data_IF_817987508628
#
_entry.id   IF_817987508628
#
_cell.length_a   1.000
_cell.length_b   1.000
_cell.length_c   1.000
_cell.angle_alpha   90.00
_cell.angle_beta   90.00
_cell.angle_gamma   90.00
#
_symmetry.space_group_name_H-M   'P 1'
#
loop_
_entity.id
_entity.type
_entity.pdbx_description
1 polymer ?
#
# COMPACT_ATOMS: atom_id res chain seq x y z
N UNK A 1 -14.15 4.05 -12.65
CA UNK A 1 -14.89 4.96 -11.79
C UNK A 1 -15.54 4.91 -10.39
N UNK A 2 -14.83 5.38 -9.27
CA UNK A 2 -15.67 4.72 -8.21
C UNK A 2 -17.00 4.99 -8.24
N UNK A 3 -18.13 3.94 -8.40
CA UNK A 3 -19.26 4.03 -8.38
C UNK A 3 -19.63 4.77 -6.81
N UNK A 4 -20.28 6.02 -6.87
CA UNK A 4 -20.57 6.75 -5.69
C UNK A 4 -21.97 6.30 -5.36
N UNK A 5 -21.90 5.40 -4.53
CA UNK A 5 -23.60 4.82 -3.84
C UNK A 5 -23.86 5.42 -2.61
N UNK A 6 -25.18 6.49 -2.69
CA UNK A 6 -25.80 7.32 -1.71
C UNK A 6 -26.15 6.56 -0.65
N UNK A 7 -25.67 6.63 0.20
CA UNK A 7 -26.66 5.99 1.58
C UNK A 7 -27.14 7.16 2.56
N UNK A 8 -28.42 6.96 3.34
CA UNK A 8 -28.82 7.28 4.39
C UNK A 8 -28.44 7.15 5.42
N UNK A 9 -28.09 7.60 6.50
CA UNK A 9 -28.12 7.46 7.92
C UNK A 9 -28.61 7.57 8.44
N UNK A 10 -29.44 6.19 9.39
CA UNK A 10 -30.30 5.64 10.20
C UNK A 10 -30.30 6.53 11.42
N UNK A 11 -31.29 6.34 12.37
CA UNK A 11 -31.69 7.11 13.24
C UNK A 11 -30.81 6.80 14.20
N UNK A 12 -29.94 5.99 14.76
CA UNK A 12 -28.80 5.68 15.27
C UNK A 12 -27.32 5.88 15.15
N UNK A 13 -27.05 6.73 14.06
CA UNK A 13 -25.92 7.15 12.81
C UNK A 13 -25.11 6.53 12.13
N UNK A 14 -26.14 5.33 11.90
CA UNK A 14 -24.99 3.98 11.43
C UNK A 14 -25.26 4.27 10.20
N UNK A 15 -24.35 3.89 9.29
CA UNK A 15 -24.34 3.49 7.66
C UNK A 15 -24.02 2.57 7.27
N UNK A 16 -24.98 1.82 6.09
CA UNK A 16 -24.23 0.64 5.64
C UNK A 16 -23.53 0.56 4.42
N UNK A 17 -22.16 -0.35 4.64
CA UNK A 17 -21.20 -0.48 3.60
C UNK A 17 -21.21 -1.23 2.49
N UNK A 18 -21.92 -0.77 1.33
CA UNK A 18 -22.82 -1.62 0.12
C UNK A 18 -21.49 -2.91 -0.15
N UNK A 19 -22.29 -3.97 -0.50
CA UNK A 19 -21.77 -5.34 -0.61
C UNK A 19 -20.24 -5.36 -1.11
N UNK A 20 -20.58 -5.09 -2.42
CA UNK A 20 -18.95 -4.72 -3.52
C UNK A 20 -17.81 -3.62 -2.69
N UNK A 21 -18.03 -2.63 -2.01
CA UNK A 21 -16.85 -2.40 -0.98
C UNK A 21 -16.66 -2.87 0.17
N UNK A 22 -17.74 -3.99 0.91
CA UNK A 22 -17.26 -4.87 1.37
C UNK A 22 -16.70 -5.82 1.70
N UNK A 23 -16.50 -6.44 -0.02
CA UNK A 23 -15.59 -7.41 -0.82
C UNK A 23 -14.58 -6.84 -1.14
N UNK A 24 -14.26 -5.72 -1.90
CA UNK A 24 -13.04 -4.94 -2.29
C UNK A 24 -11.96 -4.76 -1.10
N UNK A 25 -12.69 -3.98 0.08
CA UNK A 25 -11.83 -4.01 1.32
C UNK A 25 -11.70 -5.38 2.04
N UNK A 26 -12.32 -6.39 2.08
CA UNK A 26 -12.25 -7.41 2.46
C UNK A 26 -12.45 -7.32 4.05
N UNK A 27 -14.14 -6.76 4.13
CA UNK A 27 -14.71 -6.02 5.76
C UNK A 27 -15.90 -7.10 5.74
N UNK A 28 -15.81 -7.86 6.77
CA UNK A 28 -16.92 -8.87 7.16
C UNK A 28 -17.59 -8.29 8.57
N UNK A 29 -18.95 -9.27 9.15
CA UNK A 29 -19.68 -8.93 9.89
C UNK A 29 -19.45 -8.87 11.15
N UNK A 30 -18.95 -7.89 11.78
CA UNK A 30 -18.04 -8.22 13.27
C UNK A 30 -16.66 -7.74 13.60
N UNK A 31 -16.35 -7.26 12.00
CA UNK A 31 -14.70 -6.08 11.47
C UNK A 31 -14.91 -5.10 12.66
N UNK A 32 -13.82 -4.71 13.24
CA UNK A 32 -13.53 -3.35 13.42
C UNK A 32 -13.02 -2.69 12.88
N UNK A 33 -13.26 -1.25 12.18
CA UNK A 33 -12.62 -0.06 11.66
C UNK A 33 -12.11 0.77 12.46
N UNK A 34 -11.45 1.52 12.01
CA UNK A 34 -10.86 3.04 12.29
C UNK A 34 -11.68 3.92 11.42
N UNK A 35 -12.19 4.96 12.27
CA UNK A 35 -13.29 6.22 11.57
C UNK A 35 -12.77 6.87 11.89
N UNK A 36 -11.80 8.38 11.22
CA UNK A 36 -11.29 9.29 11.01
C UNK A 36 -11.67 10.72 10.09
N UNK A 37 -11.39 11.79 10.57
CA UNK A 37 -11.62 12.94 9.57
C UNK A 37 -10.27 13.35 8.96
N UNK A 38 -10.59 13.53 7.64
CA UNK A 38 -9.35 13.83 6.45
C UNK A 38 -9.89 14.60 5.39
N UNK A 39 -8.65 15.83 5.66
CA UNK A 39 -9.75 16.59 4.22
C UNK A 39 -11.06 17.26 4.19
N UNK A 40 -11.78 17.31 5.35
CA UNK A 40 -13.29 17.42 5.44
C UNK A 40 -13.95 16.37 4.80
N UNK A 41 -13.40 15.00 4.68
CA UNK A 41 -14.14 14.04 4.65
C UNK A 41 -14.05 12.95 4.97
N UNK A 42 -14.98 11.65 5.57
CA UNK A 42 -14.63 11.09 6.88
C UNK A 42 -14.54 9.37 6.06
N UNK A 43 -13.23 9.54 6.85
CA UNK A 43 -12.78 8.26 6.02
C UNK A 43 -13.04 7.05 7.08
N UNK A 44 -12.95 5.69 6.63
CA UNK A 44 -12.94 4.54 6.99
C UNK A 44 -12.10 3.11 6.70
N UNK A 45 -11.48 2.95 7.32
CA UNK A 45 -10.37 1.88 7.07
C UNK A 45 -10.04 1.16 8.10
N UNK A 46 -9.83 0.23 7.45
CA UNK A 46 -9.35 -1.49 8.60
C UNK A 46 -8.52 -1.07 9.34
N UNK A 47 -8.31 -1.47 10.36
CA UNK A 47 -7.44 -1.45 11.32
C UNK A 47 -5.85 -2.32 10.63
N UNK A 48 -5.11 -1.55 10.41
CA UNK A 48 -3.78 -2.32 10.24
C UNK A 48 -3.40 -2.48 11.33
N UNK A 49 -2.46 -3.53 11.34
CA UNK A 49 -2.00 -4.20 12.68
C UNK A 49 -0.57 -3.92 12.15
N UNK A 50 -0.11 -2.72 13.13
CA UNK A 50 1.01 -2.11 13.44
C UNK A 50 2.62 -3.05 13.01
N UNK A 51 2.27 -4.46 13.09
CA UNK A 51 3.09 -5.20 12.45
C UNK A 51 3.20 -5.71 11.23
N UNK A 52 1.79 -5.94 10.69
CA UNK A 52 1.71 -5.82 9.25
C UNK A 52 2.23 -4.84 8.67
N UNK A 53 2.50 -3.93 9.12
CA UNK A 53 3.13 -2.29 8.33
C UNK A 53 4.44 -2.78 8.54
N UNK A 54 5.09 -2.92 9.60
CA UNK A 54 6.68 -3.32 9.88
C UNK A 54 7.10 -4.56 9.00
N UNK A 55 6.14 -5.72 8.89
CA UNK A 55 6.71 -6.85 7.95
C UNK A 55 6.73 -6.28 6.64
N UNK A 56 5.71 -5.85 5.97
CA UNK A 56 5.82 -5.37 5.10
C UNK A 56 6.60 -3.96 4.49
N UNK A 57 7.29 -3.35 5.53
CA UNK A 57 8.99 -2.49 5.48
C UNK A 57 9.97 -3.65 5.46
N UNK A 58 10.24 -4.64 6.50
CA UNK A 58 10.94 -5.34 6.26
C UNK A 58 10.99 -6.32 5.10
N UNK A 59 10.04 -6.98 4.59
CA UNK A 59 10.09 -7.63 2.94
C UNK A 59 10.75 -6.71 1.75
N UNK A 60 10.31 -5.05 1.87
CA UNK A 60 10.74 -4.41 0.97
C UNK A 60 12.49 -3.88 1.00
N UNK A 61 12.96 -3.96 2.29
CA UNK A 61 14.25 -3.88 2.43
C UNK A 61 15.05 -5.03 2.02
N UNK A 62 14.52 -6.20 1.94
CA UNK A 62 15.42 -7.63 1.72
C UNK A 62 15.27 -7.49 0.26
N UNK A 63 13.84 -7.42 -0.66
CA UNK A 63 14.24 -7.45 -2.20
C UNK A 63 14.99 -6.53 -2.30
N UNK A 64 14.99 -5.14 -2.34
CA UNK A 64 16.35 -4.26 -2.26
C UNK A 64 17.43 -4.49 -2.43
N UNK A 65 17.55 -5.01 -1.23
CA UNK A 65 19.06 -5.71 -0.85
C UNK A 65 19.29 -6.49 -2.00
N UNK A 66 18.70 -7.47 -2.25
CA UNK A 66 18.93 -8.87 -3.44
C UNK A 66 19.06 -8.06 -4.53
N UNK A 67 18.12 -7.26 -5.39
CA UNK A 67 18.38 -6.77 -6.31
C UNK A 67 19.60 -6.09 -6.58
N UNK A 68 19.77 -5.10 -5.32
CA UNK A 68 21.28 -3.99 -5.33
C UNK A 68 22.63 -5.54 -5.40
N UNK A 69 22.23 -6.52 -4.65
CA UNK A 69 23.21 -7.59 -4.89
C UNK A 69 23.33 -8.34 -6.46
N UNK A 70 22.25 -8.33 -6.78
CA UNK A 70 22.30 -9.40 -8.33
C UNK A 70 22.86 -8.02 -9.46
N UNK A 71 22.33 -6.62 -8.98
CA UNK A 71 23.15 -5.91 -9.69
C UNK A 71 24.91 -5.16 -9.71
N UNK A 72 25.34 -5.69 -8.58
CA UNK A 72 26.23 -5.16 -8.15
C UNK A 72 27.60 -6.61 -9.16
N UNK A 73 26.96 -7.33 -9.38
CA UNK A 73 27.50 -8.45 -10.09
C UNK A 73 27.67 -7.65 -12.04
N UNK A 74 26.74 -7.04 -12.46
CA UNK A 74 26.66 -6.34 -13.72
C UNK A 74 27.19 -5.25 -13.73
N UNK A 75 27.45 -4.31 -12.93
CA UNK A 75 28.39 -3.20 -13.07
C UNK A 75 29.49 -3.38 -12.97
N UNK A 76 29.99 -4.49 -12.47
CA UNK A 76 31.86 -5.11 -12.53
C UNK A 76 31.88 -5.39 -13.91
N UNK A 77 31.41 -6.24 -14.99
CA UNK A 77 31.16 -6.19 -15.97
C UNK A 77 30.90 -5.68 -17.37
N UNK A 78 30.31 -4.45 -16.75
CA UNK A 78 29.88 -3.30 -18.13
C UNK A 78 31.42 -2.62 -17.77
N UNK A 79 31.86 -2.15 -16.75
CA UNK A 79 32.65 -1.21 -16.56
C UNK A 79 34.28 -1.75 -17.21
N UNK A 80 34.44 -3.15 -16.93
CA UNK A 80 35.34 -4.00 -17.63
C UNK A 80 35.17 -3.79 -18.99
N UNK A 81 34.25 -3.46 -20.15
CA UNK A 81 34.24 -3.24 -21.47
C UNK A 81 33.96 -1.97 -22.08
N UNK A 82 33.88 -0.86 -20.63
CA UNK A 82 33.98 0.59 -21.13
C UNK A 82 35.39 1.42 -20.81
N UNK A 83 36.29 0.85 -21.72
CA UNK A 83 37.41 1.24 -21.53
C UNK A 83 37.59 3.40 -21.36
N UNK A 84 38.72 3.45 -21.04
CA UNK A 84 38.59 4.73 -20.33
C UNK A 84 38.13 5.66 -21.33
N UNK A 85 37.34 6.73 -20.50
CA UNK A 85 36.94 8.35 -21.09
C UNK A 85 37.29 8.71 -21.87
N UNK A 86 37.43 8.97 -23.10
CA UNK A 86 38.17 9.90 -24.43
C UNK A 86 38.81 11.32 -23.77
N UNK A 87 39.77 11.34 -23.30
CA UNK A 87 40.12 13.19 -22.71
C UNK A 87 40.01 13.66 -24.35
N UNK A 88 38.89 14.50 -23.59
CA UNK A 88 38.98 15.89 -24.57
C UNK A 88 38.67 16.93 -23.97
#
# INVERSE_FOLDING_TARGET
>A
MAESERRTVGQRGQVTIPKALREQFGIEGGDDVVIREEAGRLVIERPMNREEVAEGYRQRGEQTRELASELEGVSTEADEHLGDAPEW
#
